data_IF_878761734438
#
_entry.id   IF_878761734438
#
_cell.length_a   1.000
_cell.length_b   1.000
_cell.length_c   1.000
_cell.angle_alpha   90.00
_cell.angle_beta   90.00
_cell.angle_gamma   90.00
#
_symmetry.space_group_name_H-M   'P 1'
#
loop_
_entity.id
_entity.type
_entity.pdbx_description
1 polymer ?
#
# COMPACT_ATOMS: atom_id res chain seq x y z
N UNK A 1 12.25 13.86 9.01
CA UNK A 1 10.94 13.37 7.74
C UNK A 1 9.61 13.73 8.24
N UNK A 2 9.23 14.75 7.81
CA UNK A 2 7.77 15.01 8.20
C UNK A 2 7.13 14.06 7.04
N UNK A 3 5.70 13.70 7.67
CA UNK A 3 4.50 12.99 6.82
C UNK A 3 4.40 13.75 5.28
N UNK A 4 4.96 12.61 4.24
CA UNK A 4 3.80 13.71 3.01
C UNK A 4 2.43 13.25 2.53
N UNK A 5 2.04 14.35 2.25
CA UNK A 5 0.60 14.27 1.78
C UNK A 5 -0.07 12.85 1.95
N UNK A 6 -1.15 12.30 2.26
CA UNK A 6 -1.87 11.30 1.65
C UNK A 6 -0.89 9.64 2.68
N UNK A 7 0.04 10.06 3.53
CA UNK A 7 0.65 8.62 4.35
C UNK A 7 0.21 8.88 4.99
N UNK A 8 0.01 7.34 5.60
CA UNK A 8 -0.49 7.10 7.32
C UNK A 8 0.46 7.49 8.22
N UNK A 9 0.10 8.43 9.45
CA UNK A 9 0.74 8.57 10.44
C UNK A 9 1.25 7.44 11.42
N UNK A 10 2.15 7.15 11.96
CA UNK A 10 3.09 6.07 13.09
C UNK A 10 1.27 5.68 13.64
N UNK A 11 0.92 6.30 14.67
CA UNK A 11 -0.23 5.89 14.95
C UNK A 11 -1.28 4.72 13.86
N UNK A 12 -1.68 5.53 13.08
CA UNK A 12 -2.73 5.03 12.24
C UNK A 12 -2.35 3.81 11.35
N UNK A 13 -0.88 3.56 11.33
CA UNK A 13 -0.27 2.65 10.52
C UNK A 13 -0.44 1.29 11.92
N UNK A 14 0.20 1.31 12.89
CA UNK A 14 0.04 0.31 13.95
C UNK A 14 -1.70 -0.07 14.21
N UNK A 15 -2.12 0.43 14.05
CA UNK A 15 -3.74 -0.29 13.71
C UNK A 15 -4.26 -0.52 13.13
N UNK A 16 -3.68 -0.83 11.69
CA UNK A 16 -4.07 -1.13 10.43
C UNK A 16 -3.22 -2.07 10.18
N UNK A 17 -1.75 -2.56 10.32
CA UNK A 17 -0.88 -3.28 9.90
C UNK A 17 -1.35 -4.92 10.66
N UNK A 18 -2.05 -5.12 11.53
CA UNK A 18 -1.84 -6.37 11.95
C UNK A 18 -3.18 -6.84 11.21
N UNK A 19 -4.15 -6.23 10.53
CA UNK A 19 -4.93 -6.72 9.48
C UNK A 19 -4.87 -6.80 7.97
N UNK A 20 -3.93 -6.38 7.57
CA UNK A 20 -3.33 -6.34 6.36
C UNK A 20 -2.45 -7.83 6.14
N UNK A 21 -3.14 -8.60 4.69
CA UNK A 21 -2.15 -9.68 4.60
C UNK A 21 -1.07 -9.53 4.40
N UNK A 22 -0.13 -10.66 4.26
CA UNK A 22 1.19 -10.70 3.62
C UNK A 22 1.88 -10.26 4.45
N UNK A 23 2.19 -10.45 5.61
CA UNK A 23 2.84 -9.85 6.96
C UNK A 23 3.79 -11.09 7.09
N UNK A 24 5.22 -11.10 7.70
CA UNK A 24 6.27 -12.20 8.16
C UNK A 24 5.31 -13.36 8.99
N UNK A 25 5.51 -14.30 8.03
CA UNK A 25 4.56 -15.90 8.50
C UNK A 25 3.55 -16.01 8.12
N UNK A 26 3.12 -14.93 6.79
CA UNK A 26 1.60 -15.30 5.95
C UNK A 26 1.89 -16.57 5.34
N UNK A 27 1.27 -17.54 4.57
CA UNK A 27 1.75 -18.16 3.43
C UNK A 27 1.32 -17.17 2.06
N UNK A 28 2.88 -17.26 1.33
CA UNK A 28 3.19 -16.85 0.40
C UNK A 28 4.01 -15.67 0.18
N UNK A 29 4.15 -14.98 -1.16
CA UNK A 29 5.10 -13.80 -0.79
C UNK A 29 5.22 -12.49 0.28
N UNK A 30 5.96 -12.43 1.47
CA UNK A 30 5.25 -11.25 2.18
C UNK A 30 5.52 -10.31 1.04
N UNK A 31 4.83 -9.43 1.11
CA UNK A 31 5.42 -7.86 0.49
C UNK A 31 6.20 -7.62 1.29
N UNK A 32 7.28 -6.58 0.56
CA UNK A 32 8.60 -6.13 0.81
C UNK A 32 8.48 -5.04 1.64
N UNK A 33 7.39 -4.43 1.58
CA UNK A 33 6.95 -3.12 2.27
C UNK A 33 5.20 -2.98 2.45
N UNK A 34 4.73 -3.59 3.24
CA UNK A 34 3.15 -3.47 3.11
C UNK A 34 2.91 -1.90 3.83
N UNK A 35 3.51 -1.07 4.13
CA UNK A 35 3.54 0.22 4.83
C UNK A 35 3.89 1.23 3.33
N UNK A 36 4.48 0.75 2.86
CA UNK A 36 4.82 1.34 1.46
C UNK A 36 3.98 1.27 0.18
N UNK A 37 3.62 0.28 0.30
CA UNK A 37 2.02 -0.44 -0.45
C UNK A 37 0.82 0.09 -0.44
N UNK A 38 0.40 0.30 1.30
CA UNK A 38 -0.51 1.18 1.36
C UNK A 38 -0.55 2.63 1.00
N UNK A 39 0.45 3.05 1.39
CA UNK A 39 0.62 4.31 0.99
C UNK A 39 0.53 4.84 0.00
N UNK A 40 1.31 4.00 -0.99
CA UNK A 40 0.74 4.25 -2.60
C UNK A 40 -0.44 3.97 -2.79
N UNK A 41 -0.92 3.15 -2.05
CA UNK A 41 -2.44 3.26 -2.92
C UNK A 41 -3.26 4.54 -2.06
N UNK A 42 -3.13 4.74 -1.10
CA UNK A 42 -3.63 5.96 -0.54
C UNK A 42 -3.61 7.24 -1.40
N UNK A 43 -2.49 7.05 -1.49
CA UNK A 43 -1.63 8.14 -2.84
C UNK A 43 -2.47 8.38 -3.65
N UNK A 44 -2.84 7.62 -4.48
CA UNK A 44 -3.68 7.08 -5.74
C UNK A 44 -5.21 7.38 -5.64
N UNK A 45 -5.88 6.90 -4.31
CA UNK A 45 -7.05 6.80 -4.00
C UNK A 45 -7.72 8.06 -3.53
N UNK A 46 -6.69 9.12 -2.65
CA UNK A 46 -6.74 10.30 -2.71
C UNK A 46 -6.65 11.22 -3.29
N UNK A 47 -5.87 11.56 -4.75
CA UNK A 47 -5.75 12.29 -5.02
C UNK A 47 -6.15 12.23 -6.55
N UNK A 48 -6.79 10.75 -6.47
CA UNK A 48 -7.48 10.63 -8.20
C UNK A 48 -6.79 10.60 -9.16
N UNK A 49 -5.45 10.18 -9.14
CA UNK A 49 -4.31 10.38 -10.58
C UNK A 49 -4.62 8.86 -11.13
N UNK A 50 -4.08 8.46 -12.42
CA UNK A 50 -3.52 7.29 -12.85
C UNK A 50 -2.77 6.76 -12.29
N UNK A 51 -2.82 5.44 -11.64
CA UNK A 51 -1.86 4.10 -11.27
C UNK A 51 -0.49 4.19 -12.07
N UNK A 52 -0.48 4.72 -13.50
CA UNK A 52 0.72 5.16 -14.20
C UNK A 52 1.83 6.42 -13.29
N UNK A 53 1.04 6.84 -12.87
CA UNK A 53 1.77 8.28 -12.67
C UNK A 53 2.09 8.05 -10.73
N UNK A 54 1.91 7.10 -10.44
CA UNK A 54 2.14 6.54 -8.81
C UNK A 54 3.55 7.08 -8.78
N UNK A 55 4.14 7.66 -7.79
CA UNK A 55 5.47 8.49 -7.70
C UNK A 55 6.17 6.98 -7.29
N UNK A 56 7.38 6.66 -8.23
CA UNK A 56 8.43 5.81 -7.99
C UNK A 56 8.85 5.42 -6.56
N UNK A 57 8.75 6.39 -5.86
CA UNK A 57 9.06 6.09 -3.91
C UNK A 57 7.85 5.12 -3.53
N UNK A 58 6.97 4.61 -3.86
CA UNK A 58 6.08 3.48 -3.51
C UNK A 58 6.42 2.41 -3.98
N UNK A 59 7.17 2.22 -5.20
CA UNK A 59 7.06 1.10 -5.88
C UNK A 59 6.81 1.24 -7.40
N UNK A 60 7.15 -0.02 -8.05
CA UNK A 60 6.39 -0.10 -9.45
C UNK A 60 5.18 0.40 -9.44
N UNK A 61 4.45 0.88 -10.41
CA UNK A 61 3.11 1.09 -10.34
C UNK A 61 2.33 0.04 -10.40
N UNK A 62 2.95 -0.77 -11.82
CA UNK A 62 2.50 -2.16 -12.24
C UNK A 62 2.25 -3.49 -10.97
N UNK A 63 3.07 -3.42 -10.00
CA UNK A 63 3.51 -4.04 -8.60
C UNK A 63 2.32 -3.59 -7.92
N UNK A 64 2.52 -2.42 -7.88
CA UNK A 64 1.20 -1.59 -6.80
C UNK A 64 -0.03 -2.22 -7.09
N UNK A 65 -0.65 -1.70 -8.47
CA UNK A 65 -2.36 -1.92 -9.20
C UNK A 65 -2.14 -3.35 -8.97
N UNK A 66 -1.30 -4.28 -9.19
CA UNK A 66 -1.52 -5.82 -9.26
C UNK A 66 -1.67 -6.23 -7.92
N UNK A 67 -1.19 -5.76 -6.75
CA UNK A 67 -1.60 -6.03 -5.39
C UNK A 67 -2.78 -5.35 -4.63
N UNK A 68 -3.26 -3.99 -5.34
CA UNK A 68 -4.10 -3.38 -5.03
C UNK A 68 -5.42 -4.43 -5.64
N UNK A 69 -5.48 -4.58 -6.81
CA UNK A 69 -6.38 -5.24 -7.52
C UNK A 69 -6.62 -7.18 -6.99
N UNK A 70 -5.55 -7.79 -6.47
CA UNK A 70 -5.76 -9.07 -5.79
C UNK A 70 -6.59 -8.75 -4.39
N UNK A 71 -6.25 -7.53 -3.03
CA UNK A 71 -6.43 -7.31 -2.39
C UNK A 71 -8.59 -7.15 -2.43
N UNK A 72 -8.36 -6.31 -3.49
CA UNK A 72 -10.12 -6.02 -3.62
C UNK A 72 -10.78 -7.40 -4.03
N UNK A 73 -10.54 -8.23 -4.92
CA UNK A 73 -10.94 -9.55 -5.45
C UNK A 73 -10.88 -10.61 -4.55
N UNK A 74 -9.87 -10.26 -3.31
CA UNK A 74 -9.66 -11.29 -2.05
C UNK A 74 -10.71 -10.66 -1.33
N UNK A 75 -11.49 -9.35 -1.28
CA UNK A 75 -12.69 -8.79 -0.20
C UNK A 75 -12.00 -7.93 0.92
N UNK A 76 -10.32 -7.57 0.69
CA UNK A 76 -9.56 -7.11 1.35
C UNK A 76 -10.13 -5.36 1.82
#
# INVERSE_FOLDING_TARGET
MGIKRYELTEAQWRRIAPLLPGKVGDAGRSGTDNRMFMNGCLWVLRSGAHWKDLPERYGKWKTVHRQFSRWCHAGV
#
